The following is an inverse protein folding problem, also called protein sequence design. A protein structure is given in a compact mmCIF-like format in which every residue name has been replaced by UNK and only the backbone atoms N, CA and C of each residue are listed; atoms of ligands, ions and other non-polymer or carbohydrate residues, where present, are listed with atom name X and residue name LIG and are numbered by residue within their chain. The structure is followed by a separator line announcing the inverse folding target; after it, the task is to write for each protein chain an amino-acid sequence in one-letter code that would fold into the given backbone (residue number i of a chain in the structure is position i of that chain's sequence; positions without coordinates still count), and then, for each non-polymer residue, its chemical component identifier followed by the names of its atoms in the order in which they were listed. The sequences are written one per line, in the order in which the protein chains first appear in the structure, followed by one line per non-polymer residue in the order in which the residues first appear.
data_IF_384685114180
#
_entry.id   IF_384685114180
#
_cell.length_a   1.000
_cell.length_b   1.000
_cell.length_c   1.000
_cell.angle_alpha   90.00
_cell.angle_beta   90.00
_cell.angle_gamma   90.00
#
_symmetry.space_group_name_H-M   'P 1'
#
loop_
_entity.id
_entity.type
_entity.pdbx_description
1 polymer ?
#
# COMPACT_ATOMS: atom_id res chain seq x y z
N UNK A 1 -1.68 -11.93 35.24
CA UNK A 1 -2.43 -12.25 33.71
C UNK A 1 -1.40 -11.47 32.65
N UNK A 2 -0.79 -11.86 31.94
CA UNK A 2 0.02 -11.13 30.87
C UNK A 2 -1.30 -11.10 29.86
N UNK A 3 -1.01 -9.71 28.80
CA UNK A 3 -1.36 -9.21 28.13
C UNK A 3 -0.78 -9.51 26.73
N UNK A 4 -0.87 -10.36 25.55
CA UNK A 4 -0.43 -10.44 24.11
C UNK A 4 -1.03 -9.62 23.01
N UNK A 5 -0.44 -8.92 22.03
CA UNK A 5 -0.61 -8.36 21.24
C UNK A 5 -1.44 -9.59 20.17
N UNK A 6 -2.28 -8.85 19.53
CA UNK A 6 -3.33 -9.66 18.34
C UNK A 6 -2.49 -9.08 16.90
N UNK A 7 -2.07 -10.27 16.16
CA UNK A 7 -1.78 -10.36 15.21
C UNK A 7 -2.37 -9.45 13.90
N UNK A 8 -3.56 -9.83 14.28
CA UNK A 8 -4.92 -9.70 13.38
C UNK A 8 -5.43 -7.95 13.21
N UNK A 9 -4.94 -7.33 14.51
CA UNK A 9 -5.73 -5.78 14.69
C UNK A 9 -4.98 -5.43 15.54
N UNK A 10 -3.58 -5.61 15.82
CA UNK A 10 -2.77 -5.02 17.15
C UNK A 10 -3.09 -4.13 18.43
N UNK A 11 -4.48 -4.50 18.26
CA UNK A 11 -4.86 -4.34 19.98
C UNK A 11 -4.07 -5.33 21.08
N UNK A 12 -4.39 -4.92 22.33
CA UNK A 12 -3.45 -5.92 22.96
C UNK A 12 -4.86 -6.69 23.64
N UNK A 13 -4.59 -8.11 24.14
CA UNK A 13 -5.95 -8.79 25.34
C UNK A 13 -5.07 -9.77 25.59
N UNK A 14 -6.17 -10.15 26.40
CA UNK A 14 -5.30 -10.93 27.87
C UNK A 14 -4.98 -12.75 27.07
N UNK A 15 -3.69 -13.13 27.67
CA UNK A 15 -3.45 -14.24 27.19
C UNK A 15 -3.92 -15.51 26.85
N UNK A 16 -4.95 -15.61 28.00
CA UNK A 16 -5.81 -16.65 28.03
C UNK A 16 -6.72 -16.98 26.82
N UNK A 17 -7.26 -16.02 25.95
CA UNK A 17 -8.18 -16.22 24.72
C UNK A 17 -6.92 -16.71 23.72
N UNK A 18 -7.39 -17.74 22.59
CA UNK A 18 -6.66 -18.18 21.79
C UNK A 18 -7.03 -17.62 21.13
N UNK A 19 -8.17 -16.78 21.00
CA UNK A 19 -9.12 -16.07 19.71
C UNK A 19 -9.30 -14.72 20.12
N UNK A 20 -8.72 -13.46 18.80
CA UNK A 20 -8.49 -12.37 19.99
C UNK A 20 -10.43 -11.84 19.65
N UNK A 21 -10.61 -11.32 21.22
CA UNK A 21 -11.93 -10.40 21.46
C UNK A 21 -12.41 -9.26 20.62
N UNK A 22 -11.16 -8.42 19.72
CA UNK A 22 -11.40 -7.62 19.56
C UNK A 22 -11.98 -7.72 18.01
N UNK A 23 -10.89 -8.69 17.19
CA UNK A 23 -11.09 -9.18 15.51
C UNK A 23 -11.42 -10.60 15.06
N UNK A 24 -11.31 -11.39 16.05
CA UNK A 24 -11.77 -12.80 15.91
C UNK A 24 -10.57 -13.61 15.56
N UNK A 25 -9.24 -12.74 15.24
CA UNK A 25 -8.21 -13.15 14.71
C UNK A 25 -7.73 -14.73 15.87
N UNK A 26 -7.30 -15.64 15.24
CA UNK A 26 -6.89 -17.00 15.95
C UNK A 26 -5.39 -16.97 15.81
N UNK A 27 -4.89 -16.42 17.15
CA UNK A 27 -3.88 -17.03 17.37
C UNK A 27 -2.71 -18.31 16.91
N UNK A 28 -1.34 -17.77 16.36
CA UNK A 28 -0.68 -18.78 15.57
C UNK A 28 -1.33 -19.00 14.19
N UNK A 29 -2.49 -18.09 13.84
CA UNK A 29 -2.91 -18.49 11.99
C UNK A 29 -1.38 -18.34 11.06
N UNK A 30 -1.24 -18.99 10.37
CA UNK A 30 -0.36 -19.42 8.89
C UNK A 30 -0.82 -18.42 8.17
N UNK A 31 0.11 -17.31 7.27
CA UNK A 31 -0.12 -16.76 6.58
C UNK A 31 -1.04 -17.25 5.13
N UNK A 32 -1.73 -16.61 4.75
CA UNK A 32 -2.47 -17.18 3.59
C UNK A 32 -1.43 -17.79 2.57
N UNK A 33 -0.56 -17.09 2.19
CA UNK A 33 0.65 -17.27 1.13
C UNK A 33 1.67 -17.70 1.65
N UNK A 34 2.52 -18.36 0.91
CA UNK A 34 3.89 -19.19 1.60
C UNK A 34 4.85 -17.93 1.52
N UNK A 35 5.17 -17.13 0.52
CA UNK A 35 5.41 -15.83 0.06
C UNK A 35 5.52 -14.88 1.48
N UNK A 36 4.09 -14.89 1.76
CA UNK A 36 3.80 -13.45 2.92
C UNK A 36 4.95 -13.70 4.19
N UNK A 37 5.25 -12.89 5.46
CA UNK A 37 5.66 -12.85 6.25
C UNK A 37 4.91 -13.34 7.35
N UNK A 38 5.19 -14.22 8.44
CA UNK A 38 4.69 -14.57 9.11
C UNK A 38 4.19 -13.57 10.42
N UNK A 39 3.26 -13.75 10.74
CA UNK A 39 1.91 -12.60 11.77
C UNK A 39 3.06 -12.41 12.86
N UNK A 40 4.17 -11.87 13.29
CA UNK A 40 4.97 -12.09 14.84
C UNK A 40 6.16 -11.69 14.40
N UNK A 41 6.45 -11.51 12.96
CA UNK A 41 7.96 -11.23 12.55
C UNK A 41 8.27 -9.56 12.72
N UNK A 42 9.50 -9.75 13.52
CA UNK A 42 10.19 -8.08 13.83
C UNK A 42 11.19 -8.11 12.34
N UNK A 43 10.81 -7.08 11.90
CA UNK A 43 11.80 -6.22 10.86
C UNK A 43 12.65 -4.96 11.57
N UNK A 44 13.67 -4.68 10.71
CA UNK A 44 14.90 -3.59 11.43
C UNK A 44 15.03 -3.46 13.17
N UNK A 45 14.75 -4.70 13.52
CA UNK A 45 14.87 -4.95 15.09
C UNK A 45 13.51 -4.16 15.91
N UNK A 46 12.47 -3.48 15.15
CA UNK A 46 11.80 -2.71 15.59
C UNK A 46 9.96 -2.91 15.65
N UNK A 47 9.75 -2.90 14.01
CA UNK A 47 8.33 -3.31 13.91
C UNK A 47 7.89 -4.63 13.53
N UNK A 48 6.67 -4.71 14.26
CA UNK A 48 5.96 -5.80 14.90
C UNK A 48 5.01 -6.62 13.17
N UNK A 49 5.65 -7.49 12.19
CA UNK A 49 4.47 -7.54 11.16
C UNK A 49 3.34 -8.46 11.68
N UNK A 50 2.07 -8.19 11.46
CA UNK A 50 0.69 -8.91 11.56
C UNK A 50 0.09 -9.33 10.18
N UNK A 51 -1.14 -9.66 10.40
CA UNK A 51 -1.88 -10.20 9.18
C UNK A 51 -1.27 -9.19 8.14
N UNK A 52 -1.46 -9.68 6.64
CA UNK A 52 -1.56 -9.11 5.29
C UNK A 52 -3.24 -8.37 5.44
N UNK A 53 -3.34 -7.14 5.18
CA UNK A 53 -4.69 -6.36 5.01
C UNK A 53 -4.26 -6.01 3.09
N UNK A 54 -3.37 -6.19 2.67
CA UNK A 54 -3.47 -5.64 1.05
C UNK A 54 -2.21 -6.57 0.39
N UNK A 55 -2.71 -7.19 -1.15
CA UNK A 55 -2.02 -7.98 -1.96
C UNK A 55 -1.87 -7.15 -3.25
N UNK A 56 -1.05 -6.94 -3.99
CA UNK A 56 -0.89 -6.52 -5.30
C UNK A 56 0.39 -7.13 -6.06
N UNK A 57 0.18 -6.21 -7.33
CA UNK A 57 1.64 -6.42 -8.31
C UNK A 57 2.70 -6.31 -7.73
N UNK A 58 2.92 -5.29 -7.25
CA UNK A 58 4.46 -5.27 -6.91
C UNK A 58 4.79 -5.08 -5.08
N UNK A 59 3.86 -5.98 -4.59
CA UNK A 59 4.15 -6.00 -2.84
C UNK A 59 2.66 -6.43 -2.26
N UNK A 60 3.42 -6.47 -0.99
CA UNK A 60 2.49 -7.27 0.06
C UNK A 60 2.51 -6.00 1.27
N UNK A 61 0.92 -5.37 1.63
CA UNK A 61 0.59 -4.40 2.70
C UNK A 61 -0.04 -5.28 3.72
N UNK A 62 0.98 -5.21 5.28
CA UNK A 62 0.82 -5.92 6.35
C UNK A 62 -0.13 -4.59 7.27
N UNK A 63 -0.83 -5.07 8.40
CA UNK A 63 -1.29 -4.09 9.65
C UNK A 63 0.02 -4.35 10.60
N UNK A 64 0.65 -3.66 11.03
CA UNK A 64 1.70 -3.84 11.86
C UNK A 64 1.79 -3.18 13.16
N UNK A 65 2.26 -3.12 14.78
CA UNK A 65 3.27 -2.14 15.43
C UNK A 65 4.17 -1.84 15.74
N UNK A 66 4.60 -0.62 15.34
CA UNK A 66 5.25 0.15 16.46
C UNK A 66 5.32 0.36 17.65
N UNK A 67 6.16 -0.66 18.84
CA UNK A 67 6.60 -0.72 20.07
C UNK A 67 7.08 0.70 20.52
N UNK A 68 7.92 1.40 20.08
CA UNK A 68 8.49 2.71 20.38
C UNK A 68 7.34 3.87 20.65
N UNK A 69 6.99 4.12 19.17
CA UNK A 69 5.40 4.80 19.45
C UNK A 69 4.67 4.67 19.42
N UNK A 70 4.63 3.08 20.14
CA UNK A 70 2.86 2.31 20.67
C UNK A 70 1.72 2.74 19.74
N UNK A 71 1.94 2.35 18.54
CA UNK A 71 1.02 3.21 16.96
C UNK A 71 1.04 1.52 16.21
N UNK A 72 -0.34 1.34 15.98
CA UNK A 72 -0.43 0.91 14.91
C UNK A 72 -0.01 1.68 13.57
N UNK A 73 0.37 1.04 12.80
CA UNK A 73 1.07 1.18 11.24
C UNK A 73 0.42 0.13 10.13
N UNK A 74 0.71 0.63 8.83
CA UNK A 74 0.25 -0.25 7.39
C UNK A 74 2.19 0.31 7.45
N UNK A 75 2.50 -1.78 6.97
CA UNK A 75 3.83 -2.08 6.39
C UNK A 75 3.46 -2.49 5.13
N UNK A 76 4.05 -1.76 4.07
CA UNK A 76 4.12 -2.19 2.89
C UNK A 76 5.41 -2.81 2.16
N UNK A 77 5.62 -3.78 1.68
CA UNK A 77 6.85 -4.81 1.45
C UNK A 77 6.91 -4.54 -0.14
N UNK A 78 7.90 -4.32 -0.68
CA UNK A 78 8.43 -4.43 -2.02
C UNK A 78 8.53 -5.82 -2.31
N UNK A 79 8.06 -6.97 -3.30
CA UNK A 79 7.27 -8.06 -3.35
C UNK A 79 6.75 -8.42 -4.82
N UNK A 80 7.57 -7.91 -5.38
CA UNK A 80 6.78 -7.91 -7.38
C UNK A 80 7.19 -9.59 -7.34
N UNK A 81 5.38 -10.52 -7.46
CA UNK A 81 6.11 -11.73 -8.20
C UNK A 81 6.60 -12.19 -9.02
N UNK A 82 6.42 -11.12 -10.09
CA UNK A 82 7.44 -11.64 -11.30
C UNK A 82 8.23 -11.74 -10.96
N UNK A 83 9.54 -11.19 -9.82
CA UNK A 83 10.71 -10.59 -10.37
C UNK A 83 11.70 -11.60 -8.67
N UNK A 84 10.46 -11.92 -8.16
CA UNK A 84 11.06 -12.18 -6.75
C UNK A 84 9.86 -13.33 -6.05
N UNK A 85 10.10 -14.00 -5.17
CA UNK A 85 9.64 -14.41 -4.33
C UNK A 85 10.08 -14.81 -2.55
N UNK A 86 9.84 -15.77 -2.13
CA UNK A 86 10.26 -15.80 -0.31
C UNK A 86 9.89 -17.51 -0.16
N UNK A 87 10.69 -18.07 0.30
CA UNK A 87 10.68 -19.23 0.89
C UNK A 87 9.66 -19.32 2.44
N UNK A 88 8.61 -20.39 2.36
CA UNK A 88 7.94 -20.05 3.48
C UNK A 88 8.77 -20.36 5.20
N UNK A 89 8.65 -19.23 5.59
CA UNK A 89 9.05 -19.24 7.20
C UNK A 89 10.46 -18.23 7.27
N UNK A 90 11.35 -17.87 5.60
CA UNK A 90 12.09 -16.81 5.65
C UNK A 90 11.80 -15.34 5.84
N UNK A 91 12.42 -14.48 6.30
CA UNK A 91 12.14 -12.85 6.17
C UNK A 91 12.77 -12.81 4.98
N UNK A 92 14.12 -13.42 4.20
CA UNK A 92 14.69 -13.15 2.98
C UNK A 92 13.74 -13.12 1.50
N UNK A 93 13.83 -12.24 0.69
CA UNK A 93 13.78 -12.74 -0.49
C UNK A 93 14.54 -13.15 -1.22
N UNK A 94 13.66 -14.03 -2.28
CA UNK A 94 14.84 -14.41 -3.18
C UNK A 94 14.65 -13.71 -4.50
N UNK A 95 15.55 -13.12 -5.10
CA UNK A 95 15.29 -12.77 -6.69
C UNK A 95 15.42 -13.64 -7.31
N UNK A 96 14.84 -13.42 -8.81
CA UNK A 96 14.74 -14.44 -10.19
C UNK A 96 16.28 -14.05 -10.55
N UNK A 97 17.25 -14.84 -10.96
CA UNK A 97 18.80 -14.43 -11.94
C UNK A 97 18.25 -13.70 -12.94
N UNK A 98 19.52 -13.20 -14.01
CA UNK A 98 19.33 -12.42 -15.10
C UNK A 98 18.88 -10.92 -15.19
N UNK A 99 18.02 -10.41 -15.85
CA UNK A 99 17.12 -9.12 -16.65
C UNK A 99 16.33 -9.11 -14.93
N UNK A 100 15.84 -9.70 -14.48
CA UNK A 100 14.90 -9.57 -13.42
C UNK A 100 15.57 -8.84 -12.23
N UNK A 101 16.78 -9.23 -11.47
CA UNK A 101 17.41 -8.74 -10.65
C UNK A 101 17.82 -7.62 -10.67
N UNK A 102 17.96 -7.03 -11.89
CA UNK A 102 18.45 -5.23 -12.68
C UNK A 102 17.38 -4.68 -12.16
N UNK A 103 15.90 -5.51 -12.68
CA UNK A 103 14.74 -4.99 -12.77
C UNK A 103 14.17 -4.49 -11.31
N UNK A 104 14.36 -5.53 -10.33
CA UNK A 104 14.04 -6.02 -8.86
C UNK A 104 14.60 -4.64 -8.16
N UNK A 105 16.43 -4.87 -8.22
CA UNK A 105 16.85 -3.79 -7.76
C UNK A 105 16.63 -2.25 -8.16
N UNK A 106 16.62 -1.90 -9.52
CA UNK A 106 15.70 -0.77 -10.20
C UNK A 106 14.39 -0.58 -9.50
N UNK A 107 13.61 -1.51 -8.91
CA UNK A 107 12.21 -1.35 -8.42
C UNK A 107 12.39 -1.12 -6.87
N UNK A 108 13.11 -1.76 -6.10
CA UNK A 108 13.70 -1.30 -4.52
C UNK A 108 14.11 0.56 -4.95
N UNK A 109 14.86 0.98 -5.68
CA UNK A 109 15.46 2.16 -5.80
C UNK A 109 14.08 3.02 -5.39
N UNK A 110 13.34 3.18 -6.82
CA UNK A 110 12.31 3.71 -7.09
C UNK A 110 11.32 4.02 -6.33
N UNK A 111 10.89 2.69 -5.25
CA UNK A 111 10.37 2.51 -3.96
C UNK A 111 10.42 3.19 -2.48
N UNK A 112 11.90 3.26 -2.68
CA UNK A 112 12.22 3.91 -1.61
C UNK A 112 12.39 5.55 -1.51
N UNK A 113 12.32 5.97 -2.90
CA UNK A 113 12.43 7.49 -3.61
C UNK A 113 11.11 7.61 -3.23
N UNK A 114 10.13 6.96 -3.62
CA UNK A 114 8.86 7.34 -3.72
C UNK A 114 8.42 7.59 -2.39
N UNK A 115 8.76 6.75 -1.16
CA UNK A 115 8.75 7.15 -0.22
C UNK A 115 9.13 8.36 0.55
N UNK A 116 10.54 8.49 0.16
CA UNK A 116 11.17 9.94 0.91
C UNK A 116 10.46 10.82 0.06
N UNK A 117 9.53 11.00 -1.33
CA UNK A 117 9.35 12.11 -1.83
C UNK A 117 7.74 12.35 -1.01
N UNK A 118 6.85 11.20 -0.57
CA UNK A 118 5.37 11.57 -0.13
C UNK A 118 5.57 12.01 1.32
N UNK A 119 7.28 11.96 2.31
CA UNK A 119 7.33 11.68 3.39
C UNK A 119 7.24 13.49 3.46
N UNK A 120 7.73 14.14 2.50
CA UNK A 120 7.63 15.68 2.56
C UNK A 120 5.97 16.16 2.73
N UNK A 121 5.01 15.34 2.44
CA UNK A 121 3.73 15.84 2.61
C UNK A 121 3.42 15.11 4.06
N UNK A 122 3.48 15.12 5.15
CA UNK A 122 3.68 14.43 6.81
C UNK A 122 2.40 15.41 6.95
N UNK A 123 1.23 15.12 7.46
CA UNK A 123 0.37 15.90 7.66
C UNK A 123 -0.72 16.39 7.36
N UNK A 124 -0.09 16.06 6.00
CA UNK A 124 -1.09 16.80 4.45
C UNK A 124 -2.37 16.53 4.44
N UNK A 125 -3.96 16.56 4.58
CA UNK A 125 -4.47 15.83 4.29
C UNK A 125 -4.77 15.65 3.30
N UNK A 126 -5.88 14.35 3.09
CA UNK A 126 -6.04 13.66 1.90
C UNK A 126 -4.64 12.85 2.03
N UNK A 127 -3.68 12.80 1.82
CA UNK A 127 -2.21 11.85 1.53
C UNK A 127 -2.25 11.25 3.00
N UNK A 128 -1.83 10.41 2.63
CA UNK A 128 -1.17 9.03 3.82
C UNK A 128 0.18 9.65 4.30
N UNK A 129 0.14 9.32 5.68
CA UNK A 129 1.43 9.64 6.40
C UNK A 129 2.45 8.48 6.14
N UNK A 130 3.80 9.26 5.31
CA UNK A 130 4.97 8.21 5.83
C UNK A 130 5.60 8.66 6.62
N UNK A 131 5.73 6.74 7.55
CA UNK A 131 6.59 7.34 9.05
C UNK A 131 8.09 7.29 8.77
N UNK A 132 8.52 5.92 7.80
CA UNK A 132 9.82 5.56 7.77
C UNK A 132 9.91 4.88 6.49
N UNK A 133 11.07 4.27 5.95
CA UNK A 133 11.30 3.58 5.03
C UNK A 133 12.80 3.03 4.96
N UNK A 134 13.27 1.69 4.22
CA UNK A 134 14.20 0.70 4.92
C UNK A 134 14.37 0.00 4.12
N UNK A 135 15.54 -0.25 3.36
CA UNK A 135 16.00 -1.95 3.09
C UNK A 135 15.96 -3.50 4.46
N UNK A 136 15.87 -3.75 4.27
CA UNK A 136 15.95 -5.11 4.71
C UNK A 136 15.91 -6.57 3.99
N UNK A 137 16.11 -7.50 4.49
CA UNK A 137 15.56 -8.78 4.16
C UNK A 137 15.81 -8.90 2.50
N UNK A 138 16.91 -8.38 1.58
CA UNK A 138 16.94 -8.39 0.28
C UNK A 138 16.13 -7.58 -0.21
N UNK A 139 14.92 -6.72 0.30
CA UNK A 139 13.84 -6.45 -0.14
C UNK A 139 13.62 -4.41 0.42
N UNK A 140 12.76 -3.93 -0.09
CA UNK A 140 12.31 -2.21 0.73
C UNK A 140 11.07 -2.43 1.44
N UNK A 141 10.80 -1.97 2.87
CA UNK A 141 9.86 -1.39 3.17
C UNK A 141 9.36 -0.02 3.48
N UNK A 142 7.86 0.34 3.43
CA UNK A 142 7.63 1.82 3.69
C UNK A 142 7.13 1.37 5.02
N UNK A 143 6.83 2.38 6.04
CA UNK A 143 5.80 2.47 6.98
C UNK A 143 5.28 3.32 7.29
N UNK A 144 4.29 3.31 7.11
CA UNK A 144 3.07 4.32 7.00
C UNK A 144 2.06 4.10 8.28
N UNK A 145 1.13 5.35 8.22
CA UNK A 145 0.15 5.36 9.05
C UNK A 145 -1.13 4.20 8.29
N UNK A 146 -1.57 3.87 9.71
CA UNK A 146 -2.85 2.75 9.40
C UNK A 146 -3.86 3.38 9.65
N UNK A 147 -4.71 3.36 8.69
CA UNK A 147 -5.81 4.02 8.59
C UNK A 147 -7.03 3.09 9.05
N UNK A 148 -7.40 3.05 10.16
CA UNK A 148 -8.54 2.14 10.71
C UNK A 148 -10.11 2.41 9.53
N UNK A 149 -10.15 2.17 8.83
CA UNK A 149 -11.39 2.28 7.41
C UNK A 149 -11.58 1.05 6.67
N UNK A 150 -12.58 1.68 5.75
CA UNK A 150 -12.52 0.68 4.64
C UNK A 150 -12.11 1.64 3.09
N UNK A 151 -11.73 0.71 2.02
CA UNK A 151 -11.56 1.58 0.74
C UNK A 151 -12.36 1.92 0.36
N UNK A 152 -13.21 2.93 -1.18
CA UNK A 152 -13.95 3.61 -1.65
C UNK A 152 -14.20 2.31 -2.24
N UNK A 153 -13.68 1.39 -2.90
CA UNK A 153 -14.09 0.38 -3.39
C UNK A 153 -14.96 -0.84 -2.56
N UNK A 154 -14.90 -1.38 -1.49
CA UNK A 154 -15.47 -1.70 -0.54
C UNK A 154 -16.83 -1.15 0.42
N UNK A 155 -16.48 0.28 0.52
CA UNK A 155 -17.69 0.72 0.81
C UNK A 155 -18.44 0.84 -0.54
N UNK A 156 -17.94 1.05 -2.39
CA UNK A 156 -19.48 1.10 -3.22
C UNK A 156 -19.72 -0.62 -3.65
N UNK A 157 -19.27 -1.69 -3.02
CA UNK A 157 -19.45 -2.88 -3.20
C UNK A 157 -20.47 -3.35 -2.02
N UNK A 158 -20.31 -2.61 -0.76
CA UNK A 158 -21.67 -3.23 0.25
C UNK A 158 -22.33 -1.89 -0.10
N UNK A 159 -22.24 -0.32 -0.55
CA UNK A 159 -23.54 0.22 -0.65
C UNK A 159 -24.28 0.35 -1.97
N UNK A 160 -23.61 0.03 -2.83
CA UNK A 160 -23.82 -0.05 -4.41
C UNK A 160 -23.82 1.48 -5.10
N UNK A 161 -24.66 2.39 -5.43
CA UNK A 161 -24.52 3.68 -5.40
C UNK A 161 -24.49 4.68 -4.89
N UNK A 162 -23.60 5.41 -4.60
CA UNK A 162 -22.87 6.40 -3.31
C UNK A 162 -23.82 7.76 -3.94
N UNK A 163 -24.88 8.50 -2.97
CA UNK A 163 -24.83 9.41 -3.54
C UNK A 163 -23.78 10.93 -4.05
N UNK A 164 -24.73 11.85 -4.59
CA UNK A 164 -23.45 12.82 -5.51
C UNK A 164 -22.95 13.83 -4.37
N UNK A 165 -23.64 13.86 -3.45
CA UNK A 165 -23.45 15.04 -2.05
C UNK A 165 -21.84 14.16 -1.56
N UNK A 166 -22.26 13.05 -1.19
CA UNK A 166 -21.53 11.81 -0.63
C UNK A 166 -20.13 11.70 -0.95
N UNK A 167 -20.57 11.46 -2.95
CA UNK A 167 -19.26 11.24 -3.69
C UNK A 167 -18.44 12.35 -3.91
N UNK A 168 -19.10 13.57 -3.62
CA UNK A 168 -17.84 14.88 -3.77
C UNK A 168 -17.42 15.03 -2.42
N UNK A 169 -17.85 14.99 -1.32
CA UNK A 169 -17.34 14.88 0.28
C UNK A 169 -16.35 14.18 0.05
N UNK A 170 -16.45 12.66 -0.68
CA UNK A 170 -14.87 11.76 -0.55
C UNK A 170 -13.57 12.10 -1.77
N UNK A 171 -14.27 12.66 -2.89
CA UNK A 171 -13.58 13.56 -4.08
C UNK A 171 -12.75 14.53 -3.60
N UNK A 172 -13.31 15.57 -3.31
CA UNK A 172 -12.60 17.13 -2.43
C UNK A 172 -11.39 16.62 -2.00
N UNK A 173 -11.31 15.89 -1.03
CA UNK A 173 -10.09 15.79 -0.23
C UNK A 173 -8.86 15.34 -1.22
N UNK A 174 -9.40 14.06 -1.89
CA UNK A 174 -8.76 13.20 -3.63
C UNK A 174 -7.85 14.47 -3.83
N UNK A 175 -9.03 15.61 -4.76
CA UNK A 175 -8.49 16.36 -5.33
C UNK A 175 -7.65 17.56 -5.11
N UNK A 176 -8.18 17.76 -3.54
CA UNK A 176 -6.94 18.82 -2.93
C UNK A 176 -5.61 17.98 -2.55
N UNK A 177 -5.55 16.73 -2.19
CA UNK A 177 -3.77 15.90 -1.84
C UNK A 177 -3.33 16.02 -3.55
N UNK A 178 -4.40 15.98 -4.53
CA UNK A 178 -3.54 15.63 -5.43
C UNK A 178 -3.05 17.03 -6.38
N UNK A 179 -3.60 18.09 -5.71
CA UNK A 179 -3.75 19.56 -6.39
C UNK A 179 -1.45 19.92 -5.31
N UNK A 180 -1.48 19.42 -4.20
CA UNK A 180 -0.74 19.73 -3.46
C UNK A 180 0.38 18.50 -4.30
N UNK A 181 0.59 17.60 -3.94
CA UNK A 181 1.73 16.80 -4.89
C UNK A 181 1.88 17.05 -6.08
N UNK A 182 1.16 17.27 -7.50
CA UNK A 182 1.31 18.05 -8.21
C UNK A 182 2.05 19.36 -8.50
N UNK A 183 2.00 20.07 -7.41
CA UNK A 183 2.91 21.19 -7.24
C UNK A 183 4.29 20.70 -6.97
N UNK A 184 4.82 19.87 -6.55
CA UNK A 184 6.12 19.14 -6.29
C UNK A 184 6.36 18.59 -7.47
N UNK A 185 5.66 18.73 -8.77
CA UNK A 185 6.08 17.30 -10.25
C UNK A 185 5.56 15.77 -9.74
N UNK A 186 5.02 15.66 -8.62
CA UNK A 186 4.49 14.17 -8.46
C UNK A 186 3.22 13.74 -9.24
N UNK A 187 3.37 12.78 -9.56
CA UNK A 187 2.00 11.94 -10.37
C UNK A 187 1.66 11.10 -9.69
N UNK A 188 0.19 10.60 -9.14
CA UNK A 188 -0.16 9.32 -8.21
C UNK A 188 -0.11 8.34 -9.06
N UNK A 189 -0.86 8.34 -10.60
CA UNK A 189 -0.53 7.26 -11.72
C UNK A 189 -1.48 5.87 -11.24
N UNK A 190 -2.47 6.22 -10.20
CA UNK A 190 -3.08 5.12 -9.56
C UNK A 190 -3.96 5.29 -9.20
N UNK A 191 -4.61 6.67 -9.08
CA UNK A 191 -5.76 7.00 -8.45
C UNK A 191 -7.22 5.89 -8.90
N UNK A 192 -7.71 5.64 -7.84
CA UNK A 192 -9.26 4.36 -8.47
C UNK A 192 -9.64 4.22 -6.36
N UNK A 193 -11.00 3.80 -7.06
CA UNK A 193 -11.55 3.23 -5.74
C UNK A 193 -10.28 2.24 -4.55
N UNK A 194 -9.81 1.40 -4.94
CA UNK A 194 -9.07 0.35 -3.87
C UNK A 194 -7.83 1.57 -3.42
N UNK A 195 -7.42 2.63 -4.00
CA UNK A 195 -6.04 3.42 -3.59
C UNK A 195 -7.09 4.99 -2.78
N UNK A 196 -8.21 4.59 -2.40
CA UNK A 196 -8.92 5.87 -1.34
C UNK A 196 -9.57 5.26 0.06
N UNK A 197 -8.44 5.28 0.84
CA UNK A 197 -9.26 5.00 2.30
C UNK A 197 -10.16 6.10 2.55
N UNK A 198 -10.80 5.76 3.52
CA UNK A 198 -12.02 6.76 3.91
C UNK A 198 -12.08 5.86 5.60
N UNK A 199 -11.33 6.31 6.68
CA UNK A 199 -11.19 6.33 7.89
C UNK A 199 -12.64 6.21 8.52
N UNK A 200 -12.71 5.29 10.08
CA UNK A 200 -13.95 5.24 10.61
C UNK A 200 -14.40 6.78 10.77
N UNK A 201 -13.62 7.85 10.86
CA UNK A 201 -13.87 9.28 11.31
C UNK A 201 -14.68 9.62 10.39
N UNK A 202 -14.42 9.16 9.26
CA UNK A 202 -14.69 10.06 7.60
C UNK A 202 -13.57 10.63 7.11
N UNK A 203 -12.38 10.91 7.45
CA UNK A 203 -10.96 11.08 7.27
C UNK A 203 -11.16 10.41 5.43
N UNK A 204 -10.57 10.85 4.56
CA UNK A 204 -10.42 10.44 2.87
C UNK A 204 -8.89 10.98 3.19
N UNK A 205 -7.91 9.74 2.53
CA UNK A 205 -7.02 9.93 2.44
C UNK A 205 -6.61 8.44 1.36
N UNK A 206 -5.22 9.41 -0.12
CA UNK A 206 -4.70 8.72 -1.07
C UNK A 206 -3.96 7.42 -0.33
N UNK A 207 -3.99 6.34 -0.75
CA UNK A 207 -2.80 5.99 -0.52
C UNK A 207 -2.23 5.18 -2.08
N UNK A 208 -1.03 4.00 -1.91
CA UNK A 208 -0.25 3.83 -2.67
C UNK A 208 -0.37 4.62 -3.83
N UNK A 209 0.45 5.49 -4.41
CA UNK A 209 1.09 6.46 -5.11
C UNK A 209 2.17 5.24 -6.31
N UNK A 210 1.61 4.93 -7.84
CA UNK A 210 2.17 3.85 -8.53
C UNK A 210 3.54 4.71 -8.77
N UNK A 211 4.35 5.07 -8.64
CA UNK A 211 5.53 5.34 -8.59
C UNK A 211 7.02 3.85 -8.94
N UNK A 212 6.43 2.90 -8.30
CA UNK A 212 6.93 1.64 -8.21
C UNK A 212 6.56 0.96 -9.76
N UNK A 213 5.10 0.85 -10.17
CA UNK A 213 4.88 0.84 -11.48
C UNK A 213 5.53 1.45 -12.64
N UNK A 214 6.47 2.41 -12.99
CA UNK A 214 6.85 2.84 -14.25
C UNK A 214 9.02 2.38 -13.91
N UNK A 215 9.13 1.69 -12.85
CA UNK A 215 10.12 0.91 -12.49
C UNK A 215 10.44 -0.15 -13.66
N UNK A 216 9.51 -0.62 -13.54
CA UNK A 216 9.77 -2.15 -14.24
C UNK A 216 9.13 -1.97 -16.28
N UNK A 217 8.38 -0.74 -16.65
CA UNK A 217 8.44 -0.60 -17.66
C UNK A 217 9.23 0.25 -18.79
N UNK A 218 10.22 0.27 -18.43
CA UNK A 218 11.30 1.36 -19.09
C UNK A 218 12.17 0.11 -19.99
N UNK A 219 12.33 -1.07 -19.44
CA UNK A 219 12.98 -1.77 -20.28
C UNK A 219 12.95 -3.26 -20.62
N UNK A 220 11.33 -3.36 -20.69
CA UNK A 220 10.89 -4.50 -21.10
C UNK A 220 9.76 -4.54 -22.40
N UNK A 221 10.05 -5.13 -23.76
CA UNK A 221 8.92 -5.06 -24.35
C UNK A 221 7.62 -5.93 -24.35
N UNK A 222 7.42 -6.51 -23.10
CA UNK A 222 6.80 -7.56 -23.17
C UNK A 222 5.92 -7.85 -21.78
N UNK A 223 6.29 -6.44 -20.78
CA UNK A 223 5.50 -6.26 -19.38
C UNK A 223 4.26 -5.68 -19.92
N UNK A 224 3.31 -6.32 -19.94
CA UNK A 224 2.42 -6.28 -19.50
C UNK A 224 1.31 -4.75 -19.16
N UNK A 225 1.43 -3.29 -19.49
CA UNK A 225 1.26 -2.40 -18.47
C UNK A 225 0.60 -2.35 -17.32
N UNK A 226 0.82 -2.31 -16.60
CA UNK A 226 0.14 -2.97 -15.29
C UNK A 226 -0.77 -1.43 -15.09
N UNK A 227 -1.15 -1.12 -15.79
CA UNK A 227 -2.66 -0.09 -15.85
C UNK A 227 -3.93 -0.96 -15.22
N UNK A 228 -4.54 -0.27 -14.39
CA UNK A 228 -5.99 -0.24 -13.60
C UNK A 228 -6.88 0.09 -14.61
N UNK A 229 -7.96 -1.12 -15.78
CA UNK A 229 -8.78 -1.15 -16.59
C UNK A 229 -9.96 -0.21 -16.03
N UNK A 230 -9.90 0.55 -16.95
CA UNK A 230 -11.58 2.00 -16.36
C UNK A 230 -11.29 2.58 -15.85
N UNK A 231 -10.13 2.87 -15.43
CA UNK A 231 -9.72 3.85 -14.62
C UNK A 231 -8.17 4.78 -15.22
N UNK A 232 -7.32 3.84 -15.86
CA UNK A 232 -6.20 4.75 -16.82
C UNK A 232 -6.40 5.10 -17.49
N UNK A 233 -6.20 6.63 -18.07
CA UNK A 233 -6.55 7.12 -19.49
C UNK A 233 -5.00 6.37 -20.50
N UNK A 234 -5.25 6.64 -21.82
CA UNK A 234 -4.97 5.99 -22.98
C UNK A 234 -3.31 6.00 -22.97
N UNK A 235 -3.08 7.13 -22.42
CA UNK A 235 -1.14 7.33 -22.63
C UNK A 235 -0.64 6.86 -21.81
N UNK A 236 -1.31 5.90 -20.81
CA UNK A 236 -0.73 5.06 -19.90
C UNK A 236 -0.71 3.61 -20.34
N UNK A 237 -1.13 3.35 -21.57
CA UNK A 237 -0.94 2.05 -22.24
C UNK A 237 -0.22 1.88 -23.20
N UNK A 238 0.14 3.49 -23.55
CA UNK A 238 1.27 3.49 -24.51
C UNK A 238 2.71 3.11 -23.52
N UNK A 239 4.08 2.85 -24.38
CA UNK A 239 4.97 2.43 -23.95
C UNK A 239 6.28 3.73 -23.96
N UNK A 240 5.48 5.09 -24.81
CA UNK A 240 6.12 6.09 -24.46
C UNK A 240 4.80 7.32 -24.40
N UNK A 241 3.94 7.07 -23.97
CA UNK A 241 3.00 8.13 -23.79
C UNK A 241 3.53 8.99 -23.03
N UNK A 242 3.49 10.58 -22.44
CA UNK A 242 3.71 11.56 -22.29
C UNK A 242 2.38 11.57 -21.01
N UNK A 243 3.14 11.79 -19.54
CA UNK A 243 2.10 11.33 -18.64
C UNK A 243 2.14 12.96 -17.98
N UNK A 244 1.39 13.01 -17.43
CA UNK A 244 1.11 14.65 -16.48
C UNK A 244 -0.14 14.73 -15.78
N UNK A 245 -0.49 15.75 -15.03
CA UNK A 245 -1.46 15.59 -13.92
C UNK A 245 -2.74 15.34 -14.38
N UNK A 246 -3.34 15.50 -15.73
CA UNK A 246 -4.38 15.37 -16.84
C UNK A 246 -4.37 14.11 -16.35
N UNK A 247 -3.57 13.22 -16.28
CA UNK A 247 -3.29 11.34 -15.81
C UNK A 247 -4.38 10.94 -14.80
N UNK A 248 -4.35 11.48 -13.76
CA UNK A 248 -4.95 11.55 -12.45
C UNK A 248 -5.97 12.25 -12.81
N UNK A 249 -5.94 13.24 -13.09
CA UNK A 249 -7.70 14.07 -13.59
C UNK A 249 -8.21 12.93 -13.90
N UNK A 250 -7.94 12.66 -15.15
CA UNK A 250 -8.77 11.39 -15.68
C UNK A 250 -9.28 10.30 -14.65
N UNK A 251 -8.54 9.71 -14.02
CA UNK A 251 -8.80 8.92 -13.07
C UNK A 251 -9.70 9.36 -11.91
N UNK A 252 -10.06 10.45 -11.40
CA UNK A 252 -10.48 10.92 -10.66
C UNK A 252 -11.62 11.19 -11.62
N UNK A 253 -12.15 11.89 -12.71
CA UNK A 253 -13.21 11.36 -13.04
C UNK A 253 -14.04 10.32 -13.70
N UNK A 254 -12.79 9.27 -13.79
CA UNK A 254 -13.40 7.96 -13.66
C UNK A 254 -14.08 7.28 -12.85
N UNK A 255 -13.50 8.07 -11.44
CA UNK A 255 -13.69 7.58 -10.32
C UNK A 255 -15.17 8.28 -9.81
N UNK A 256 -15.53 8.62 -10.26
CA UNK A 256 -16.66 9.97 -9.89
C UNK A 256 -17.83 9.25 -10.83
N UNK A 257 -17.77 8.35 -11.70
CA UNK A 257 -18.56 7.99 -12.68
C UNK A 257 -19.15 6.31 -12.15
#
# INVERSE_FOLDING_TARGET
MADKLCMGCMETYNDKYDVCPHCGYVDGTAPKEAYHLIPGTVIEGRYIVGKVIGNGGFGVTYIGYDPVLNQKIAIKEYLPGEFSTRAMGSPDVTVFSGEKEEQFASGIIKFVEEARRLAKFKHTPGIVDIHDSFQANHTAYIIMEYIDGETLKEKMEREGRIPVDEALNIMMPVIGALKEVHKEGILHRDISPDNIMISKTGEVKIIDFGAARFATTTHSRSLSVLVKPGYAPEEQYRSRGDQGTWTDVYACARTLR
#
